data_IF_370482386408
#
_entry.id   IF_370482386408
#
_cell.length_a   1.000
_cell.length_b   1.000
_cell.length_c   1.000
_cell.angle_alpha   90.00
_cell.angle_beta   90.00
_cell.angle_gamma   90.00
#
_symmetry.space_group_name_H-M   'P 1'
#
loop_
_entity.id
_entity.type
_entity.pdbx_description
1 polymer ?
#
# COMPACT_ATOMS: atom_id res chain seq x y z
N UNK A 1 0.92 -13.23 -10.88
CA UNK A 1 0.75 -12.46 -9.96
C UNK A 1 1.20 -11.29 -9.81
N UNK A 2 2.93 -11.24 -9.51
CA UNK A 2 3.29 -9.80 -9.57
C UNK A 2 3.13 -9.17 -10.85
N UNK A 3 3.30 -9.38 -11.93
CA UNK A 3 2.89 -8.97 -13.28
C UNK A 3 1.48 -8.12 -13.45
N UNK A 4 0.51 -9.03 -13.22
CA UNK A 4 -0.48 -8.72 -13.25
C UNK A 4 -1.33 -7.59 -12.35
N UNK A 5 -0.56 -7.51 -11.01
CA UNK A 5 -0.56 -6.21 -10.52
C UNK A 5 -0.07 -4.91 -10.97
N UNK A 6 1.26 -4.91 -11.01
CA UNK A 6 2.10 -3.80 -12.07
C UNK A 6 1.44 -3.50 -13.49
N UNK A 7 0.87 -4.00 -13.79
CA UNK A 7 0.41 -3.80 -15.02
C UNK A 7 -1.06 -3.24 -15.22
N UNK A 8 -2.23 -3.76 -13.93
CA UNK A 8 -3.47 -3.37 -13.92
C UNK A 8 -2.84 -1.64 -13.20
N UNK A 9 -2.09 -1.49 -12.44
CA UNK A 9 -1.49 -0.14 -11.88
C UNK A 9 -0.96 0.68 -13.06
N UNK A 10 0.12 0.27 -13.66
CA UNK A 10 0.47 1.41 -14.32
C UNK A 10 -0.50 1.64 -15.49
N UNK A 11 -1.29 0.88 -16.02
CA UNK A 11 -2.17 0.87 -16.97
C UNK A 11 -3.49 2.09 -16.70
N UNK A 12 -3.84 2.07 -15.19
CA UNK A 12 -4.87 3.16 -14.60
C UNK A 12 -3.97 4.57 -14.00
N UNK A 13 -2.75 4.34 -13.93
CA UNK A 13 -2.10 5.16 -12.72
C UNK A 13 -0.80 5.63 -13.26
N UNK A 14 -1.28 5.71 -14.96
CA UNK A 14 0.15 6.01 -15.95
C UNK A 14 0.66 7.44 -15.81
N UNK A 15 0.58 8.54 -14.73
CA UNK A 15 0.67 9.47 -14.51
C UNK A 15 1.46 9.10 -13.12
N UNK A 16 1.35 7.72 -12.36
CA UNK A 16 2.56 7.49 -11.08
C UNK A 16 3.48 6.46 -11.04
N UNK A 17 4.35 6.36 -10.35
CA UNK A 17 5.19 5.65 -10.28
C UNK A 17 5.16 4.22 -9.85
N UNK A 18 4.90 3.40 -10.41
CA UNK A 18 4.99 1.78 -9.67
C UNK A 18 6.18 1.60 -9.18
N UNK A 19 6.47 1.38 -8.32
CA UNK A 19 7.77 0.93 -7.71
C UNK A 19 7.85 -0.71 -6.42
N UNK A 20 8.25 -1.67 -7.25
CA UNK A 20 8.41 -3.07 -6.70
C UNK A 20 9.40 -2.67 -5.72
N UNK A 21 8.89 -3.04 -4.63
CA UNK A 21 10.40 -3.96 -3.19
C UNK A 21 10.01 -5.22 -2.90
N UNK A 22 10.87 -5.85 -2.57
CA UNK A 22 11.07 -7.39 -2.08
C UNK A 22 11.60 -7.30 -0.61
N UNK A 23 11.76 -6.04 -0.51
CA UNK A 23 12.61 -6.19 1.19
C UNK A 23 11.75 -4.59 1.87
N UNK A 24 11.69 -4.54 2.93
CA UNK A 24 11.25 -3.40 3.94
C UNK A 24 12.65 -2.14 3.98
N UNK A 25 13.99 -2.73 3.67
CA UNK A 25 14.69 -1.78 3.43
C UNK A 25 14.53 -1.09 1.90
N UNK A 26 14.38 -1.96 0.93
CA UNK A 26 14.26 -1.24 -0.61
C UNK A 26 13.08 -0.07 -0.33
N UNK A 27 11.84 -0.35 0.53
CA UNK A 27 10.56 0.32 0.43
C UNK A 27 11.54 1.61 1.59
N UNK A 28 11.92 1.85 2.84
CA UNK A 28 12.88 2.70 3.02
C UNK A 28 13.47 3.58 2.07
N UNK A 29 14.44 2.86 1.26
CA UNK A 29 15.20 3.94 0.67
C UNK A 29 14.47 4.28 -0.67
N UNK A 30 13.75 3.71 -0.89
CA UNK A 30 12.30 4.51 -2.54
C UNK A 30 11.80 5.26 -1.97
N UNK A 31 11.09 5.20 -0.44
CA UNK A 31 10.47 6.06 0.38
C UNK A 31 11.72 7.76 0.38
N UNK A 32 12.22 7.37 1.04
CA UNK A 32 13.27 8.36 1.91
C UNK A 32 13.65 9.80 0.54
N UNK A 33 13.64 9.27 -0.53
CA UNK A 33 13.94 10.73 -1.59
C UNK A 33 12.45 11.14 -1.78
N UNK A 34 11.02 10.68 -1.63
CA UNK A 34 10.14 11.03 -1.82
C UNK A 34 9.60 11.94 -1.40
N UNK A 35 8.83 13.25 -2.02
CA UNK A 35 8.23 14.41 -1.39
C UNK A 35 6.59 14.23 -1.51
N UNK A 36 6.43 13.22 -2.65
CA UNK A 36 4.48 13.18 -3.09
C UNK A 36 4.20 12.22 -1.94
N UNK A 37 2.71 12.33 -1.78
CA UNK A 37 2.10 11.16 -0.96
C UNK A 37 2.26 10.02 -1.70
N UNK A 38 2.80 8.87 -0.64
CA UNK A 38 3.07 7.28 -1.28
C UNK A 38 1.93 6.22 -0.64
N UNK A 39 1.53 5.60 -1.99
CA UNK A 39 0.84 4.40 -2.00
C UNK A 39 1.49 3.38 -1.61
N UNK A 40 1.73 2.24 -0.50
CA UNK A 40 2.51 1.30 0.10
C UNK A 40 1.46 0.03 -0.28
N UNK A 41 1.30 -1.12 -1.14
CA UNK A 41 1.15 -2.00 -1.64
C UNK A 41 1.96 -3.34 -0.74
N UNK A 42 1.46 -3.80 0.23
CA UNK A 42 2.28 -4.67 1.12
C UNK A 42 1.28 -6.45 0.95
N UNK A 43 2.11 -7.43 0.15
CA UNK A 43 1.77 -8.59 -0.39
C UNK A 43 2.07 -9.38 1.16
N UNK A 44 1.97 -9.64 2.03
CA UNK A 44 2.86 -9.87 3.11
C UNK A 44 1.51 -11.20 4.12
N UNK A 45 2.26 -12.44 4.51
CA UNK A 45 1.36 -13.38 5.40
C UNK A 45 1.42 -12.74 6.66
N UNK A 46 -0.26 -12.88 7.09
CA UNK A 46 -0.27 -11.94 8.36
C UNK A 46 0.10 -12.13 9.58
N UNK A 47 1.14 -13.04 9.95
CA UNK A 47 2.05 -13.66 11.06
C UNK A 47 2.81 -12.06 11.04
N UNK A 48 3.23 -11.98 10.29
CA UNK A 48 4.60 -11.12 9.62
C UNK A 48 3.70 -9.49 9.62
N UNK A 49 2.40 -9.23 9.96
CA UNK A 49 1.87 -7.66 9.57
C UNK A 49 1.58 -7.43 11.05
N UNK A 50 1.56 -7.92 11.96
CA UNK A 50 1.20 -7.50 13.12
C UNK A 50 2.41 -6.39 14.18
N UNK A 51 3.43 -7.00 14.03
CA UNK A 51 4.90 -6.14 15.14
C UNK A 51 5.23 -4.84 13.65
N UNK A 52 4.84 -4.99 12.58
CA UNK A 52 5.79 -3.72 11.43
C UNK A 52 5.14 -2.71 11.37
N UNK A 53 3.33 -3.04 11.05
CA UNK A 53 2.45 -1.67 10.92
C UNK A 53 2.51 -0.47 11.60
N UNK A 54 2.55 -0.69 13.03
CA UNK A 54 2.40 0.49 13.78
C UNK A 54 3.46 1.39 13.77
N UNK A 55 4.81 0.53 13.08
CA UNK A 55 6.26 1.27 13.19
C UNK A 55 6.17 1.69 11.99
N UNK A 56 5.55 1.50 10.96
CA UNK A 56 5.80 1.77 9.31
C UNK A 56 4.68 3.30 9.50
N UNK A 57 3.56 3.17 10.04
CA UNK A 57 2.83 4.67 9.99
C UNK A 57 3.48 5.55 11.09
N UNK A 58 4.09 5.43 11.88
CA UNK A 58 4.98 6.41 12.65
C UNK A 58 6.48 6.95 11.37
N UNK A 59 6.54 5.45 11.34
CA UNK A 59 8.10 6.31 9.85
C UNK A 59 7.69 6.96 8.85
N UNK A 60 6.78 6.46 8.25
CA UNK A 60 6.18 7.16 6.72
C UNK A 60 4.47 7.22 7.52
N UNK A 61 4.16 8.53 7.96
CA UNK A 61 2.66 9.53 8.31
C UNK A 61 2.44 9.81 7.10
N UNK A 62 2.74 10.08 5.79
CA UNK A 62 2.62 10.55 4.41
C UNK A 62 2.08 9.15 3.63
N UNK A 63 2.34 8.48 3.89
CA UNK A 63 2.00 7.08 3.25
C UNK A 63 0.83 6.16 3.72
N UNK A 64 0.17 5.87 2.75
CA UNK A 64 -1.38 4.87 2.80
C UNK A 64 -0.87 3.79 2.69
N UNK A 65 -1.34 2.36 3.37
CA UNK A 65 -0.98 1.05 3.24
C UNK A 65 -2.20 0.69 2.95
N UNK A 66 -1.78 -0.48 1.92
CA UNK A 66 -3.19 -1.73 1.37
C UNK A 66 -2.27 -2.91 1.58
N UNK A 67 -2.86 -3.45 2.37
CA UNK A 67 -2.69 -4.64 2.92
C UNK A 67 -3.52 -5.62 1.95
N UNK A 68 -2.58 -6.63 1.50
CA UNK A 68 -3.00 -7.91 0.37
C UNK A 68 -2.34 -9.51 1.42
N UNK A 69 -3.75 -9.70 1.54
CA UNK A 69 -3.49 -11.15 2.27
C UNK A 69 -4.73 -12.20 2.03
N UNK A 70 -4.45 -13.42 2.53
CA UNK A 70 -5.80 -14.34 2.44
C UNK A 70 -6.76 -14.27 3.62
N UNK A 71 -6.14 -13.74 4.62
CA UNK A 71 -7.34 -13.27 5.73
C UNK A 71 -6.58 -12.33 6.61
N UNK A 72 -7.72 -11.34 6.75
CA UNK A 72 -7.28 -9.95 7.58
C UNK A 72 -6.91 -10.50 9.03
N UNK A 73 -5.68 -9.79 8.95
CA UNK A 73 -4.39 -9.77 10.78
C UNK A 73 -5.84 -10.02 11.99
N UNK A 74 -5.62 -10.98 12.66
CA UNK A 74 -6.44 -10.32 13.63
C UNK A 74 -6.06 -9.15 14.64
N UNK A 75 -7.52 -8.73 14.97
CA UNK A 75 -7.19 -7.68 15.69
C UNK A 75 -6.82 -6.26 14.49
N UNK A 76 -7.15 -6.10 13.45
CA UNK A 76 -7.21 -5.22 12.34
C UNK A 76 -8.16 -4.29 12.48
N UNK A 77 -7.98 -3.05 13.23
CA UNK A 77 -8.29 -1.89 12.83
C UNK A 77 -8.46 -0.97 12.39
N UNK A 78 -9.27 -1.39 10.93
CA UNK A 78 -9.20 -0.85 9.63
C UNK A 78 -9.38 0.77 9.70
N UNK A 79 -8.52 1.61 8.89
CA UNK A 79 -8.55 3.08 9.27
C UNK A 79 -8.01 3.92 7.92
N UNK A 80 -8.21 4.77 7.77
CA UNK A 80 -7.71 5.81 6.93
C UNK A 80 -6.76 5.29 6.54
N UNK A 81 -5.67 5.22 6.72
CA UNK A 81 -3.80 4.65 6.48
C UNK A 81 -3.68 3.60 6.06
N UNK A 82 -4.80 2.58 6.72
CA UNK A 82 -4.40 1.05 6.75
C UNK A 82 -5.94 0.53 5.59
N UNK A 83 -5.88 0.22 4.87
CA UNK A 83 -6.82 -0.50 3.75
C UNK A 83 -6.35 -2.11 3.31
N UNK A 84 -7.66 -2.82 3.71
CA UNK A 84 -7.14 -4.59 3.62
C UNK A 84 -8.12 -4.67 2.51
N UNK A 85 -6.95 -5.58 1.44
CA UNK A 85 -7.72 -6.49 0.08
C UNK A 85 -7.63 -8.17 0.43
N UNK A 86 -8.51 -8.62 0.31
CA UNK A 86 -8.47 -10.24 0.60
C UNK A 86 -8.02 -10.75 -0.59
N UNK A 87 -7.33 -11.58 -0.59
CA UNK A 87 -7.07 -12.83 -2.08
C UNK A 87 -8.56 -13.83 -1.88
N UNK A 88 -8.75 -14.29 -3.01
CA UNK A 88 -8.28 -13.80 -4.37
C UNK A 88 -9.11 -12.50 -4.64
N UNK A 89 -8.61 -11.77 -5.14
CA UNK A 89 -9.13 -10.33 -5.79
C UNK A 89 -8.75 -10.05 -7.49
N UNK A 90 -9.42 -8.87 -7.86
CA UNK A 90 -9.83 -8.61 -9.15
C UNK A 90 -8.63 -7.61 -9.29
N UNK A 91 -8.42 -7.34 -10.47
CA UNK A 91 -7.52 -5.84 -10.42
C UNK A 91 -8.69 -4.45 -10.57
N UNK A 92 -9.84 -4.77 -10.85
CA UNK A 92 -10.69 -3.69 -10.71
C UNK A 92 -10.92 -3.50 -8.79
N UNK A 93 -10.70 -4.75 -8.06
CA UNK A 93 -10.98 -4.22 -6.54
C UNK A 93 -9.42 -3.57 -6.34
N UNK A 94 -8.45 -4.03 -6.47
CA UNK A 94 -6.92 -3.68 -6.80
C UNK A 94 -6.57 -1.74 -6.48
N UNK A 95 -7.47 -1.75 -8.03
CA UNK A 95 -7.35 -0.24 -8.86
C UNK A 95 -8.00 0.45 -7.72
N UNK A 96 -9.72 0.01 -7.48
CA UNK A 96 -10.46 0.80 -6.78
C UNK A 96 -9.68 1.05 -5.19
N UNK A 97 -9.42 -0.24 -4.55
CA UNK A 97 -8.86 0.50 -2.69
C UNK A 97 -7.76 1.08 -3.08
N UNK A 98 -6.58 1.09 -3.94
CA UNK A 98 -5.34 1.97 -4.45
C UNK A 98 -6.14 3.37 -4.97
N UNK A 99 -7.19 3.53 -5.56
CA UNK A 99 -8.18 4.93 -5.43
C UNK A 99 -8.32 5.63 -3.87
N UNK A 100 -8.92 4.49 -3.15
CA UNK A 100 -9.28 4.88 -1.82
C UNK A 100 -7.76 5.16 -0.87
N UNK A 101 -6.92 4.48 -0.65
CA UNK A 101 -5.89 5.14 -0.12
C UNK A 101 -5.28 6.28 -0.79
N UNK A 102 -5.06 6.73 -1.88
CA UNK A 102 -5.02 8.12 -2.70
C UNK A 102 -5.72 8.87 -1.87
N UNK A 103 -6.96 8.85 -2.18
CA UNK A 103 -7.95 9.72 -1.60
C UNK A 103 -7.95 9.94 -0.46
N UNK A 104 -7.55 9.10 0.55
CA UNK A 104 -7.40 9.25 1.99
C UNK A 104 -5.81 9.93 2.49
N UNK A 105 -4.99 10.01 1.06
CA UNK A 105 -3.98 11.15 1.52
C UNK A 105 -3.86 12.33 1.95
N UNK A 106 -3.33 13.06 2.68
CA UNK A 106 -3.49 14.46 2.96
C UNK A 106 -2.68 15.40 1.27
N UNK A 107 -4.30 15.96 1.34
CA UNK A 107 -4.18 16.45 -0.25
C UNK A 107 -3.66 17.94 -0.59
N UNK A 108 -2.79 18.19 0.86
CA UNK A 108 -2.59 19.87 1.18
C UNK A 108 -1.12 19.27 1.64
N UNK A 109 -0.54 20.28 1.02
CA UNK A 109 0.67 21.33 0.87
C UNK A 109 0.78 22.32 0.37
N UNK A 110 0.01 23.19 0.21
CA UNK A 110 -0.03 24.85 -0.67
C UNK A 110 0.61 25.25 0.15
#
# INVERSE_FOLDING_TARGET
MRADICEALLEEFSDQTVVVAETMESVAETYSGLTAPVVAILSLSSELVKAPLDQLSRMMPDVSFVLIDDAAPENFEGGTAFLYLPRPFSSDSLIAIVKTATAGLPSDRS
#
